data_IF_341991124516
#
_entry.id   IF_341991124516
#
_cell.length_a   1.000
_cell.length_b   1.000
_cell.length_c   1.000
_cell.angle_alpha   90.00
_cell.angle_beta   90.00
_cell.angle_gamma   90.00
#
_symmetry.space_group_name_H-M   'P 1'
#
loop_
_entity.id
_entity.type
_entity.pdbx_description
1 polymer ?
#
# COMPACT_ATOMS: atom_id res chain seq x y z
N UNK A 1 50.36 -0.85 -6.62
CA UNK A 1 50.94 -1.41 -5.04
C UNK A 1 50.43 0.05 -4.15
N UNK A 2 49.75 -1.20 -3.17
CA UNK A 2 49.76 -1.79 -2.08
C UNK A 2 50.45 -0.70 -0.85
N UNK A 3 49.23 -0.27 -0.41
CA UNK A 3 49.31 -0.39 1.41
C UNK A 3 50.72 0.23 1.76
N UNK A 4 51.07 1.20 2.93
CA UNK A 4 51.34 0.98 4.19
C UNK A 4 50.80 2.32 5.32
N UNK A 5 50.10 1.99 6.01
CA UNK A 5 49.55 2.72 7.17
C UNK A 5 50.25 2.15 8.70
N UNK A 6 50.66 3.75 8.97
CA UNK A 6 50.84 3.82 10.27
C UNK A 6 52.09 3.66 11.36
N UNK A 7 52.54 3.94 12.30
CA UNK A 7 52.31 4.40 12.97
C UNK A 7 52.22 6.20 13.68
N UNK A 8 51.14 5.95 14.71
CA UNK A 8 51.21 7.29 15.53
C UNK A 8 51.64 6.99 16.89
N UNK A 9 52.45 7.38 17.75
CA UNK A 9 52.96 7.12 18.98
C UNK A 9 53.58 8.45 19.12
N UNK A 10 53.74 9.38 20.94
CA UNK A 10 52.94 9.45 21.51
C UNK A 10 53.02 10.47 22.45
N UNK A 11 52.63 11.43 23.26
CA UNK A 11 52.81 11.75 24.70
C UNK A 11 53.14 13.31 24.32
N UNK A 12 52.89 13.82 25.19
CA UNK A 12 52.22 13.73 26.20
C UNK A 12 52.64 14.67 27.41
N UNK A 13 52.71 16.41 27.34
CA UNK A 13 52.42 17.18 28.33
C UNK A 13 51.76 18.44 28.15
N UNK A 14 50.77 18.22 29.11
CA UNK A 14 50.19 19.44 30.25
C UNK A 14 50.79 20.09 30.49
N UNK A 15 49.78 21.53 30.30
CA UNK A 15 50.01 22.62 30.51
C UNK A 15 48.68 23.31 30.42
N UNK A 16 48.43 22.97 31.70
CA UNK A 16 47.11 23.62 32.78
C UNK A 16 47.14 24.86 33.02
N UNK A 17 46.99 26.02 31.99
CA UNK A 17 47.17 27.30 32.86
C UNK A 17 46.25 28.24 32.51
N UNK A 18 45.28 29.07 33.37
CA UNK A 18 43.85 29.64 33.36
C UNK A 18 43.95 30.89 32.60
N UNK A 19 42.53 30.47 31.30
CA UNK A 19 42.28 32.23 31.40
C UNK A 19 40.77 32.03 31.59
N UNK A 20 40.14 33.35 32.31
CA UNK A 20 38.92 33.31 32.72
C UNK A 20 38.08 34.64 31.65
N UNK A 21 36.52 34.13 31.51
CA UNK A 21 35.95 35.00 31.53
C UNK A 21 35.18 35.13 29.45
N UNK A 22 34.70 34.27 29.75
CA UNK A 22 33.15 35.19 29.41
C UNK A 22 32.63 35.62 27.94
N UNK A 23 31.89 35.07 27.11
CA UNK A 23 30.91 35.51 26.52
C UNK A 23 30.11 34.51 25.91
N UNK A 24 28.86 35.17 25.23
CA UNK A 24 27.65 35.24 26.42
C UNK A 24 27.14 33.53 25.39
N UNK A 25 26.40 32.89 26.95
CA UNK A 25 25.15 31.88 26.42
C UNK A 25 24.81 32.54 25.09
N UNK A 26 24.30 32.02 23.94
CA UNK A 26 23.72 32.27 23.05
C UNK A 26 22.91 31.68 23.10
N UNK A 27 21.54 32.24 23.35
CA UNK A 27 20.61 31.92 23.46
C UNK A 27 19.77 30.44 21.76
N UNK A 28 20.21 29.35 22.05
CA UNK A 28 20.03 28.51 21.04
C UNK A 28 18.30 29.14 20.53
N UNK A 29 18.57 30.42 19.42
CA UNK A 29 17.33 30.54 18.81
C UNK A 29 16.99 29.86 18.19
N UNK A 30 15.78 29.03 18.86
CA UNK A 30 15.20 27.95 17.77
C UNK A 30 14.94 28.73 16.53
N UNK A 31 16.03 28.02 16.00
CA UNK A 31 16.07 28.68 14.02
C UNK A 31 14.67 28.46 13.32
N UNK A 32 13.59 29.47 13.70
CA UNK A 32 12.65 28.86 12.80
C UNK A 32 13.60 29.46 11.44
N UNK A 33 13.50 27.78 11.20
CA UNK A 33 14.30 27.38 9.90
C UNK A 33 13.20 27.31 9.04
N UNK A 34 13.29 28.85 8.29
CA UNK A 34 12.02 30.05 7.54
C UNK A 34 11.69 28.85 6.88
N UNK A 35 10.40 28.07 7.06
CA UNK A 35 9.41 27.01 6.56
C UNK A 35 9.51 27.65 5.34
N UNK A 36 10.68 26.56 4.64
CA UNK A 36 10.78 27.09 3.25
C UNK A 36 9.67 27.05 2.42
N UNK A 37 8.54 28.12 2.08
CA UNK A 37 7.57 28.00 1.08
C UNK A 37 7.79 26.96 0.06
N UNK A 38 6.93 26.09 0.24
CA UNK A 38 7.23 25.15 -0.70
C UNK A 38 6.56 25.80 -2.47
N UNK A 39 7.71 25.74 -3.42
CA UNK A 39 7.56 26.25 -4.21
C UNK A 39 6.51 26.30 -5.28
N UNK A 40 6.01 26.97 -5.39
CA UNK A 40 4.27 27.07 -6.62
C UNK A 40 4.10 25.97 -7.12
N UNK A 41 4.97 25.70 -7.83
CA UNK A 41 4.81 24.61 -9.08
C UNK A 41 5.46 23.26 -8.64
N UNK A 42 5.77 22.86 -7.37
CA UNK A 42 5.83 21.58 -6.44
C UNK A 42 4.41 21.26 -6.01
N UNK A 43 3.63 22.73 -5.47
CA UNK A 43 2.65 22.23 -4.92
C UNK A 43 1.45 22.03 -6.00
N UNK A 44 1.69 22.88 -7.16
CA UNK A 44 0.85 22.15 -8.41
C UNK A 44 1.10 20.99 -9.05
N UNK A 45 2.36 20.59 -8.88
CA UNK A 45 2.74 19.13 -9.40
C UNK A 45 2.35 17.80 -8.60
N UNK A 46 2.46 17.84 -7.47
CA UNK A 46 2.03 17.32 -6.17
C UNK A 46 0.31 17.22 -6.28
N UNK A 47 -0.64 18.41 -6.50
CA UNK A 47 -1.93 18.39 -6.63
C UNK A 47 -2.62 17.43 -7.77
N UNK A 48 -1.89 17.87 -9.21
CA UNK A 48 -1.85 17.24 -10.18
C UNK A 48 -1.60 15.73 -9.88
N UNK A 49 -0.60 15.34 -9.88
CA UNK A 49 -0.53 13.98 -9.29
C UNK A 49 -1.41 13.07 -8.41
N UNK A 50 -1.58 14.14 -7.45
CA UNK A 50 -2.96 13.55 -6.37
C UNK A 50 -4.30 13.15 -7.19
N UNK A 51 -4.93 14.10 -7.83
CA UNK A 51 -5.55 14.26 -8.39
C UNK A 51 -5.61 13.03 -9.87
N UNK A 52 -4.73 12.38 -10.27
CA UNK A 52 -4.34 11.66 -11.02
C UNK A 52 -4.57 10.73 -10.31
N UNK A 53 -3.86 10.50 -9.47
CA UNK A 53 -3.88 9.22 -8.21
C UNK A 53 -5.33 8.34 -8.36
N UNK A 54 -6.51 9.66 -7.26
CA UNK A 54 -7.66 9.92 -7.46
C UNK A 54 -8.84 9.15 -8.58
N UNK A 55 -8.48 9.57 -10.09
CA UNK A 55 -8.64 9.18 -10.98
C UNK A 55 -8.53 8.04 -10.91
N UNK A 56 -7.16 7.10 -10.97
CA UNK A 56 -7.04 5.83 -11.12
C UNK A 56 -7.60 5.31 -10.12
N UNK A 57 -7.63 5.61 -9.09
CA UNK A 57 -8.37 5.09 -7.99
C UNK A 57 -9.95 4.77 -8.18
N UNK A 58 -10.27 5.98 -8.80
CA UNK A 58 -12.12 5.57 -8.88
C UNK A 58 -12.19 4.95 -9.78
N UNK A 59 -11.03 5.11 -10.72
CA UNK A 59 -11.49 3.85 -12.21
C UNK A 59 -11.49 2.71 -11.68
N UNK A 60 -10.44 2.23 -11.04
CA UNK A 60 -10.03 0.68 -10.76
C UNK A 60 -11.22 0.58 -9.66
N UNK A 61 -11.87 1.00 -8.38
CA UNK A 61 -12.93 0.75 -7.78
C UNK A 61 -13.93 0.41 -8.96
N UNK A 62 -14.33 1.51 -9.37
CA UNK A 62 -15.62 1.41 -10.29
C UNK A 62 -16.40 0.13 -10.63
N UNK A 63 -15.11 -0.67 -11.27
CA UNK A 63 -15.23 -1.95 -12.00
C UNK A 63 -15.68 -3.38 -10.90
N UNK A 64 -15.49 -3.15 -9.11
CA UNK A 64 -15.05 -3.53 -8.55
C UNK A 64 -17.00 -4.02 -7.76
N UNK A 65 -16.76 -2.33 -7.38
CA UNK A 65 -18.33 -1.70 -7.00
C UNK A 65 -19.09 -2.63 -8.18
N UNK A 66 -19.13 -2.29 -9.22
CA UNK A 66 -20.12 -3.08 -10.19
C UNK A 66 -20.41 -4.04 -10.25
N UNK A 67 -19.17 -4.99 -10.07
CA UNK A 67 -19.10 -6.70 -10.19
C UNK A 67 -19.88 -7.17 -8.29
N UNK A 68 -19.29 -6.28 -7.19
CA UNK A 68 -20.47 -6.40 -6.42
C UNK A 68 -21.52 -6.19 -6.27
N UNK A 69 -22.45 -4.83 -6.75
CA UNK A 69 -23.47 -4.74 -7.11
C UNK A 69 -24.34 -5.69 -7.90
N UNK A 70 -23.73 -6.56 -9.31
CA UNK A 70 -24.57 -7.38 -9.76
C UNK A 70 -24.47 -8.96 -9.28
N UNK A 71 -23.82 -8.92 -8.01
CA UNK A 71 -23.83 -9.99 -6.94
C UNK A 71 -24.79 -10.53 -6.36
N UNK A 72 -25.11 -9.28 -5.91
CA UNK A 72 -26.91 -9.33 -5.42
C UNK A 72 -27.78 -8.49 -5.79
N UNK A 73 -27.45 -8.82 -7.61
CA UNK A 73 -29.04 -7.99 -8.32
C UNK A 73 -29.71 -9.94 -9.06
N UNK A 74 -30.57 -10.23 -8.77
CA UNK A 74 -31.46 -11.08 -9.21
C UNK A 74 -31.57 -11.71 -10.78
N UNK A 75 -30.86 -12.91 -10.59
CA UNK A 75 -30.49 -13.41 -12.14
C UNK A 75 -31.51 -12.92 -12.86
N UNK A 76 -32.78 -13.20 -13.06
CA UNK A 76 -34.08 -12.49 -13.76
C UNK A 76 -34.01 -10.88 -14.11
N UNK A 77 -32.98 -10.64 -13.58
CA UNK A 77 -32.72 -8.92 -13.54
C UNK A 77 -31.55 -8.28 -14.09
N UNK A 78 -30.67 -9.53 -14.10
CA UNK A 78 -29.00 -9.06 -14.84
C UNK A 78 -29.21 -9.01 -16.59
N UNK A 79 -30.42 -9.13 -17.19
CA UNK A 79 -30.67 -8.90 -18.59
C UNK A 79 -31.53 -7.67 -18.66
N UNK A 80 -31.79 -7.45 -17.65
CA UNK A 80 -33.00 -5.66 -17.80
C UNK A 80 -32.06 -5.05 -18.52
N UNK A 81 -32.70 -4.21 -19.15
CA UNK A 81 -32.52 -2.35 -19.65
C UNK A 81 -31.68 -2.11 -18.60
N UNK A 82 -32.08 -1.76 -17.81
CA UNK A 82 -31.58 -0.44 -16.97
C UNK A 82 -31.20 -0.84 -15.71
N UNK A 83 -30.08 -0.94 -16.03
CA UNK A 83 -28.29 -1.30 -14.61
C UNK A 83 -29.12 -0.13 -13.45
N UNK A 84 -29.16 -0.88 -12.46
CA UNK A 84 -29.56 -0.19 -11.57
C UNK A 84 -27.97 0.18 -10.66
N UNK A 85 -27.68 1.31 -10.20
CA UNK A 85 -26.48 1.64 -9.31
C UNK A 85 -26.34 0.86 -8.02
N UNK A 86 -28.05 0.98 -7.71
CA UNK A 86 -27.75 -0.10 -6.25
C UNK A 86 -28.86 -1.03 -6.30
N UNK A 87 -28.89 -1.87 -6.24
CA UNK A 87 -29.72 -3.19 -6.03
C UNK A 87 -31.01 -2.96 -5.64
N UNK A 88 -32.10 -2.74 -6.38
CA UNK A 88 -34.00 -2.42 -5.35
C UNK A 88 -33.98 -3.62 -4.81
N UNK A 89 -33.84 -4.56 -5.64
CA UNK A 89 -34.39 -6.32 -4.62
C UNK A 89 -32.80 -6.97 -4.90
N UNK A 90 -32.37 -6.53 -3.18
CA UNK A 90 -31.60 -7.46 -3.14
C UNK A 90 -31.69 -8.79 -2.88
N UNK A 91 -30.84 -10.11 -3.30
CA UNK A 91 -30.68 -11.40 -2.86
C UNK A 91 -29.25 -11.93 -2.74
N UNK A 92 -29.05 -13.06 -1.97
CA UNK A 92 -27.76 -14.02 -1.82
C UNK A 92 -28.42 -15.39 -2.62
N UNK A 93 -29.30 -15.16 -3.56
CA UNK A 93 -29.46 -16.70 -4.01
C UNK A 93 -28.26 -17.19 -5.09
N UNK A 94 -26.95 -15.86 -5.46
CA UNK A 94 -26.37 -15.95 -6.69
C UNK A 94 -25.44 -16.64 -5.36
N UNK A 95 -25.10 -16.60 -4.74
CA UNK A 95 -23.86 -17.02 -3.67
C UNK A 95 -24.44 -18.62 -3.53
N UNK A 96 -25.67 -18.93 -3.09
CA UNK A 96 -26.09 -19.60 -2.48
C UNK A 96 -25.55 -20.76 -3.84
N UNK A 97 -25.99 -20.56 -5.23
CA UNK A 97 -25.93 -21.04 -6.52
C UNK A 97 -24.45 -21.27 -6.63
N UNK A 98 -23.50 -20.30 -6.08
CA UNK A 98 -22.29 -20.44 -6.58
C UNK A 98 -21.37 -21.78 -5.74
N UNK A 99 -22.23 -22.10 -4.56
CA UNK A 99 -21.57 -23.52 -3.43
C UNK A 99 -22.39 -24.82 -3.63
N UNK A 100 -23.45 -24.35 -4.35
CA UNK A 100 -24.04 -25.66 -4.01
C UNK A 100 -24.57 -26.07 -5.28
N UNK A 101 -24.43 -25.54 -6.45
CA UNK A 101 -24.44 -25.85 -8.43
C UNK A 101 -23.51 -26.71 -8.71
N UNK A 102 -23.52 -27.56 -9.34
CA UNK A 102 -22.67 -28.80 -9.80
C UNK A 102 -22.16 -28.33 -10.82
N UNK A 103 -21.28 -28.94 -11.37
CA UNK A 103 -20.72 -27.88 -12.75
C UNK A 103 -20.81 -28.77 -13.93
N UNK A 104 -21.15 -27.84 -14.98
CA UNK A 104 -21.19 -28.30 -16.46
C UNK A 104 -20.08 -29.43 -16.68
N UNK A 105 -20.68 -30.63 -17.52
CA UNK A 105 -18.92 -31.88 -17.58
C UNK A 105 -17.81 -30.87 -18.34
N UNK A 106 -16.79 -30.69 -17.62
CA UNK A 106 -15.48 -30.01 -18.11
C UNK A 106 -14.90 -28.83 -17.86
N UNK A 107 -16.08 -28.33 -16.88
CA UNK A 107 -16.09 -27.26 -16.28
C UNK A 107 -15.43 -27.84 -14.34
N UNK A 108 -15.14 -26.83 -13.50
CA UNK A 108 -14.51 -27.34 -12.88
C UNK A 108 -15.87 -26.25 -11.26
N UNK A 109 -16.38 -26.68 -10.73
CA UNK A 109 -17.38 -26.17 -9.36
C UNK A 109 -16.16 -25.47 -8.30
N UNK A 110 -17.05 -24.37 -8.28
CA UNK A 110 -16.20 -23.02 -7.15
C UNK A 110 -15.48 -23.40 -5.97
N UNK A 111 -16.62 -24.60 -5.45
CA UNK A 111 -15.73 -25.57 -3.79
C UNK A 111 -14.48 -26.13 -4.48
N UNK A 112 -14.70 -27.26 -5.84
CA UNK A 112 -13.46 -27.70 -5.91
C UNK A 112 -12.57 -27.07 -6.22
N UNK A 113 -12.56 -25.63 -7.32
CA UNK A 113 -11.66 -24.54 -7.57
C UNK A 113 -10.74 -24.14 -6.38
N UNK A 114 -11.92 -23.85 -5.42
CA UNK A 114 -11.00 -23.02 -3.94
C UNK A 114 -10.36 -24.58 -3.61
N UNK A 115 -10.45 -25.43 -2.95
CA UNK A 115 -9.92 -26.24 -2.34
C UNK A 115 -8.79 -26.63 -3.51
N UNK A 116 -8.38 -27.08 -4.76
CA UNK A 116 -7.25 -27.00 -5.21
C UNK A 116 -6.51 -25.59 -4.92
N UNK A 117 -6.89 -24.67 -5.06
CA UNK A 117 -5.92 -23.63 -4.79
C UNK A 117 -5.38 -23.61 -3.57
N UNK A 118 -6.48 -24.03 -2.47
CA UNK A 118 -5.41 -24.07 -1.04
C UNK A 118 -4.60 -24.54 -1.10
N UNK A 119 -5.06 -26.41 -1.46
CA UNK A 119 -4.22 -27.25 -1.26
C UNK A 119 -2.86 -27.11 -1.96
N UNK A 120 -2.62 -26.48 -3.18
CA UNK A 120 -1.81 -26.11 -3.69
C UNK A 120 -0.74 -24.92 -3.01
N UNK A 121 -1.37 -23.96 -2.11
CA UNK A 121 -0.65 -23.10 -1.72
C UNK A 121 -0.02 -23.79 -0.85
N UNK A 122 -0.68 -24.22 0.13
CA UNK A 122 -0.33 -24.81 1.75
C UNK A 122 0.72 -26.07 1.08
N UNK A 123 0.25 -27.02 -0.20
CA UNK A 123 1.77 -27.85 -0.07
C UNK A 123 2.93 -27.31 -0.29
N UNK A 124 2.75 -25.99 -0.94
CA UNK A 124 4.01 -25.02 -1.58
C UNK A 124 4.78 -24.58 0.04
N UNK A 125 3.74 -24.03 0.57
CA UNK A 125 4.46 -23.85 1.92
C UNK A 125 4.97 -24.62 2.63
N UNK A 126 4.63 -25.65 3.23
CA UNK A 126 5.02 -27.02 3.68
C UNK A 126 6.18 -27.51 2.91
N UNK A 127 6.44 -27.86 1.35
CA UNK A 127 7.78 -27.68 0.96
C UNK A 127 8.81 -27.01 1.28
N UNK A 128 8.36 -25.59 1.22
CA UNK A 128 9.15 -24.45 1.19
C UNK A 128 10.02 -23.97 2.46
N UNK A 129 9.29 -25.07 3.50
CA UNK A 129 9.69 -24.48 4.93
C UNK A 129 10.80 -25.74 5.32
N UNK A 130 10.43 -26.87 4.65
CA UNK A 130 11.42 -28.04 5.21
C UNK A 130 12.75 -28.14 4.28
#
# INVERSE_FOLDING_TARGET
MSTQVTPATQLGTIGIDDEPRGRPRGTRSPRLEGARRPSPRKVVTRTLLNIAAAVVFVMSVFPVYWMVNMSFTPTNEIISRDPSFVPLDFTLENYITAWTREAAPGQTDFPHALGTTVTVTVGVLIVTLL
#
